data_IF_003557960517
#
_entry.id   IF_003557960517
#
_cell.length_a   1.000
_cell.length_b   1.000
_cell.length_c   1.000
_cell.angle_alpha   90.00
_cell.angle_beta   90.00
_cell.angle_gamma   90.00
#
_symmetry.space_group_name_H-M   'P 1'
#
loop_
_entity.id
_entity.type
_entity.pdbx_description
1 polymer ?
#
# COMPACT_ATOMS: atom_id res chain seq x y z
N UNK A 1 -20.90 22.90 10.80
CA UNK A 1 -19.90 22.64 8.84
C UNK A 1 -18.68 21.99 9.35
N UNK A 2 -18.54 20.61 9.07
CA UNK A 2 -17.90 19.83 8.57
C UNK A 2 -17.01 20.46 7.47
N UNK A 3 -15.40 20.90 8.01
CA UNK A 3 -15.05 21.40 6.92
C UNK A 3 -14.41 20.36 5.55
N UNK A 4 -14.32 21.03 4.63
CA UNK A 4 -14.01 20.36 3.22
C UNK A 4 -12.86 19.47 3.10
N UNK A 5 -11.96 19.99 4.79
CA UNK A 5 -10.88 19.33 4.86
C UNK A 5 -10.62 18.12 5.83
N UNK A 6 -11.70 18.04 6.48
CA UNK A 6 -11.98 17.16 6.96
C UNK A 6 -12.49 15.89 6.28
N UNK A 7 -14.01 16.18 5.09
CA UNK A 7 -13.98 14.78 4.77
C UNK A 7 -13.32 14.80 3.44
N UNK A 8 -12.13 15.32 3.38
CA UNK A 8 -11.01 14.44 2.25
C UNK A 8 -10.07 13.93 3.22
N UNK A 9 -10.04 13.87 4.45
CA UNK A 9 -9.16 13.64 4.50
C UNK A 9 -9.61 12.13 5.20
N UNK A 10 -10.70 11.78 5.53
CA UNK A 10 -11.70 10.69 5.72
C UNK A 10 -11.91 10.04 4.57
N UNK A 11 -12.16 10.41 3.78
CA UNK A 11 -11.70 9.90 1.84
C UNK A 11 -10.27 9.40 2.15
N UNK A 12 -9.28 10.13 2.36
CA UNK A 12 -8.21 9.55 2.42
C UNK A 12 -7.61 8.01 3.16
N UNK A 13 -8.18 8.49 4.70
CA UNK A 13 -7.88 7.41 5.59
C UNK A 13 -8.78 6.30 4.99
N UNK A 14 -10.09 6.01 4.21
CA UNK A 14 -10.57 4.91 4.14
C UNK A 14 -10.10 4.63 2.58
N UNK A 15 -9.70 5.15 1.87
CA UNK A 15 -9.09 4.44 0.78
C UNK A 15 -7.60 4.05 1.11
N UNK A 16 -6.94 4.70 2.05
CA UNK A 16 -5.85 3.85 2.52
C UNK A 16 -6.21 2.76 3.38
N UNK A 17 -7.34 2.40 4.23
CA UNK A 17 -7.70 1.14 4.94
C UNK A 17 -8.04 0.36 3.89
N UNK A 18 -8.78 0.75 2.71
CA UNK A 18 -9.66 -0.53 1.55
C UNK A 18 -8.04 -0.61 0.69
N UNK A 19 -6.93 0.03 0.51
CA UNK A 19 -5.63 -0.83 -0.29
C UNK A 19 -5.04 -1.43 1.18
N UNK A 20 -4.93 -1.05 2.31
CA UNK A 20 -4.26 -2.05 3.21
C UNK A 20 -4.72 -3.79 3.07
N UNK A 21 -5.99 -3.39 2.68
CA UNK A 21 -6.67 -5.13 2.97
C UNK A 21 -6.20 -5.45 1.38
N UNK A 22 -6.58 -4.62 0.24
CA UNK A 22 -6.39 -5.36 -0.96
C UNK A 22 -4.81 -5.96 -1.18
N UNK A 23 -3.42 -5.27 -0.29
CA UNK A 23 -2.42 -5.52 -0.97
C UNK A 23 -1.88 -6.26 0.30
N UNK A 24 -2.48 -6.82 1.58
CA UNK A 24 -1.89 -7.54 2.80
C UNK A 24 -1.59 -8.64 1.99
N UNK A 25 -2.13 -9.66 1.24
CA UNK A 25 -1.70 -10.76 0.84
C UNK A 25 -0.32 -10.80 0.13
N UNK A 26 -0.03 -9.74 -0.18
CA UNK A 26 1.41 -9.27 -0.76
C UNK A 26 2.66 -9.09 0.04
N UNK A 27 2.22 -8.56 1.01
CA UNK A 27 3.18 -8.07 2.34
C UNK A 27 3.34 -9.05 3.55
N UNK A 28 4.43 -8.90 4.04
CA UNK A 28 4.30 -9.51 5.49
C UNK A 28 3.40 -8.82 6.62
N UNK A 29 3.34 -7.10 6.74
CA UNK A 29 3.11 -6.85 7.68
C UNK A 29 2.71 -5.40 6.81
N UNK A 30 1.86 -5.11 7.17
CA UNK A 30 1.40 -3.18 7.16
C UNK A 30 0.20 -3.09 7.76
N UNK A 31 0.18 -1.94 8.28
CA UNK A 31 0.02 -0.85 9.01
C UNK A 31 -0.23 0.92 8.79
N UNK A 32 -0.99 1.53 9.22
CA UNK A 32 -0.80 2.72 9.70
C UNK A 32 -0.16 3.38 10.68
N UNK A 33 0.84 4.33 10.04
CA UNK A 33 1.29 4.94 11.22
C UNK A 33 0.64 5.56 12.36
N UNK A 34 0.65 5.19 13.51
CA UNK A 34 -0.21 6.16 15.07
C UNK A 34 1.25 7.22 15.51
N UNK A 35 2.45 6.95 14.85
CA UNK A 35 3.45 7.78 15.77
C UNK A 35 3.67 8.93 14.81
N UNK A 36 3.25 8.79 13.54
CA UNK A 36 4.04 9.89 12.50
C UNK A 36 2.86 10.86 12.31
N UNK A 37 3.07 11.85 12.57
CA UNK A 37 2.15 13.09 12.13
C UNK A 37 0.83 12.21 10.99
N UNK A 38 -0.25 12.43 11.18
CA UNK A 38 -1.45 12.57 10.36
C UNK A 38 -1.94 13.99 10.14
N UNK A 39 -1.17 14.61 9.39
CA UNK A 39 -0.72 16.18 9.76
C UNK A 39 -2.15 17.16 8.60
N UNK A 40 -2.53 17.64 9.43
CA UNK A 40 -3.32 19.12 8.15
C UNK A 40 -2.52 20.29 8.84
N UNK A 41 -1.47 20.03 9.65
CA UNK A 41 -1.40 21.11 10.39
C UNK A 41 0.53 21.47 9.70
N UNK A 42 0.90 21.40 8.60
CA UNK A 42 1.66 21.61 8.14
C UNK A 42 1.18 22.68 6.55
N UNK A 43 1.11 23.56 6.62
CA UNK A 43 0.20 24.81 5.75
C UNK A 43 0.79 23.91 4.24
N UNK A 44 1.56 23.16 4.13
CA UNK A 44 2.00 23.10 2.53
C UNK A 44 1.89 21.21 2.71
N UNK A 45 1.45 20.33 3.49
CA UNK A 45 0.94 18.89 3.31
C UNK A 45 -0.10 18.98 3.12
N UNK A 46 -1.17 19.52 2.64
CA UNK A 46 -2.78 19.16 2.78
C UNK A 46 -2.92 17.49 2.25
N UNK A 47 -3.37 17.02 2.93
CA UNK A 47 -3.80 15.45 2.83
C UNK A 47 -2.89 14.34 2.79
N UNK A 48 -2.00 14.78 4.02
CA UNK A 48 -0.78 13.12 3.75
C UNK A 48 -1.25 12.17 5.24
N UNK A 49 -0.84 10.86 4.22
CA UNK A 49 -0.88 10.11 4.94
C UNK A 49 0.05 9.31 5.06
N UNK A 50 0.45 8.58 6.37
CA UNK A 50 2.13 7.63 6.64
C UNK A 50 1.65 6.34 6.87
N UNK A 51 1.55 4.89 5.27
CA UNK A 51 1.56 3.78 6.00
C UNK A 51 3.07 3.57 6.19
N UNK A 52 3.11 2.47 6.91
CA UNK A 52 4.27 1.69 7.24
C UNK A 52 4.06 0.22 7.21
N UNK A 53 4.74 -0.55 5.96
CA UNK A 53 5.06 -1.86 5.78
C UNK A 53 5.95 -2.87 5.40
N UNK A 54 6.09 -3.92 5.40
CA UNK A 54 6.97 -5.04 5.51
C UNK A 54 6.90 -5.27 4.09
N UNK A 55 7.46 -4.93 2.86
CA UNK A 55 7.23 -5.62 1.85
C UNK A 55 8.55 -6.88 2.01
N UNK A 56 8.59 -7.95 1.56
CA UNK A 56 9.45 -9.05 1.26
C UNK A 56 10.15 -8.40 -0.39
N UNK A 57 10.86 -7.85 0.06
CA UNK A 57 12.02 -7.72 -1.18
C UNK A 57 12.58 -9.06 -2.27
N UNK A 58 12.51 -9.89 -0.79
CA UNK A 58 12.59 -11.61 -1.57
C UNK A 58 11.75 -12.53 -1.01
N UNK A 59 11.35 -13.77 -0.97
CA UNK A 59 10.96 -14.63 -0.47
C UNK A 59 11.68 -15.22 0.55
N UNK A 60 12.86 -15.09 0.59
CA UNK A 60 14.22 -15.87 1.01
C UNK A 60 15.20 -14.99 2.08
N UNK A 61 15.00 -13.22 1.85
CA UNK A 61 15.22 -11.90 2.83
C UNK A 61 14.92 -12.19 3.89
N UNK A 62 15.06 -11.35 4.54
CA UNK A 62 14.55 -10.81 6.14
C UNK A 62 13.91 -9.69 5.48
N UNK A 63 12.82 -9.47 5.50
CA UNK A 63 12.12 -8.38 4.45
C UNK A 63 12.17 -6.80 4.83
N UNK A 64 12.48 -6.26 4.41
CA UNK A 64 12.61 -4.63 4.07
C UNK A 64 11.88 -3.74 4.95
N UNK A 65 11.82 -3.23 6.15
CA UNK A 65 11.09 -2.42 6.41
C UNK A 65 10.67 -0.85 5.51
N UNK A 66 9.91 -0.67 4.82
CA UNK A 66 9.36 0.66 4.71
C UNK A 66 8.36 1.26 5.35
N UNK A 67 8.42 2.78 5.18
CA UNK A 67 7.76 3.97 5.57
C UNK A 67 7.62 4.46 4.58
N UNK A 68 5.99 4.49 4.09
CA UNK A 68 5.60 5.06 2.75
C UNK A 68 4.75 6.20 3.16
N UNK A 69 4.99 7.50 2.64
CA UNK A 69 3.79 8.32 2.83
C UNK A 69 3.06 8.44 1.15
N UNK A 70 0.99 8.62 1.49
CA UNK A 70 0.48 8.67 0.59
C UNK A 70 -0.12 10.56 0.37
N UNK A 71 -0.07 10.94 -0.97
CA UNK A 71 -0.35 12.48 -0.84
C UNK A 71 -1.17 12.12 -2.49
N UNK A 72 -1.62 13.65 -2.55
CA UNK A 72 -2.22 13.86 -4.11
C UNK A 72 -1.61 13.19 -5.09
N UNK A 73 -0.24 13.39 -4.72
CA UNK A 73 1.18 13.22 -6.14
C UNK A 73 1.32 11.81 -5.99
N UNK A 74 0.74 10.60 -5.22
CA UNK A 74 0.78 9.54 -5.23
C UNK A 74 1.83 9.10 -4.04
N UNK A 75 2.19 8.01 -3.92
CA UNK A 75 3.23 7.48 -3.04
C UNK A 75 4.29 7.03 -3.41
N UNK A 76 4.88 7.44 -2.03
CA UNK A 76 6.69 7.23 -1.89
C UNK A 76 7.43 6.83 -0.99
N UNK A 77 8.09 6.44 -1.31
CA UNK A 77 9.22 5.77 0.03
C UNK A 77 9.66 6.61 1.00
N UNK A 78 9.51 6.90 1.94
CA UNK A 78 9.99 8.02 3.11
C UNK A 78 11.07 7.64 3.91
N UNK A 79 11.37 6.12 3.64
CA UNK A 79 12.30 5.29 5.02
C UNK A 79 12.63 4.24 4.75
N UNK A 80 13.54 3.35 4.84
CA UNK A 80 13.46 1.99 4.48
C UNK A 80 13.62 1.77 6.26
N UNK A 81 13.32 2.04 6.77
CA UNK A 81 12.41 2.24 8.65
C UNK A 81 10.97 2.35 8.79
N UNK A 82 10.86 1.73 9.72
CA UNK A 82 9.25 1.78 10.94
C UNK A 82 9.40 2.79 11.29
N UNK A 83 8.21 3.67 10.63
CA UNK A 83 7.57 5.64 11.59
C UNK A 83 8.82 6.36 11.35
N UNK A 84 9.47 5.94 10.08
CA UNK A 84 10.58 6.97 9.91
C UNK A 84 10.24 8.11 8.69
N UNK A 85 10.77 8.80 8.40
CA UNK A 85 10.73 9.87 7.23
C UNK A 85 11.95 10.34 7.21
N UNK A 86 12.97 9.99 7.50
CA UNK A 86 14.54 10.03 7.18
C UNK A 86 14.82 9.27 6.18
N UNK A 87 14.42 9.15 4.32
CA UNK A 87 15.34 8.62 3.31
C UNK A 87 17.08 8.46 3.44
N UNK A 88 17.36 7.38 3.02
CA UNK A 88 18.81 7.18 2.89
C UNK A 88 19.70 7.84 1.77
N UNK A 89 20.45 8.84 1.57
CA UNK A 89 21.16 9.25 0.72
C UNK A 89 22.03 8.37 -0.44
N UNK A 90 22.29 7.28 0.02
CA UNK A 90 22.39 6.39 -0.90
C UNK A 90 21.06 5.76 -1.73
N UNK A 91 20.49 5.49 -1.40
CA UNK A 91 19.06 5.49 -2.24
C UNK A 91 18.31 6.76 -2.40
N UNK A 92 18.77 7.78 -2.80
CA UNK A 92 18.32 9.44 -3.29
C UNK A 92 16.79 8.70 -3.94
N UNK A 93 17.30 8.06 -4.84
CA UNK A 93 16.44 8.00 -6.08
C UNK A 93 15.22 7.58 -5.69
N UNK A 94 15.45 6.48 -4.82
CA UNK A 94 13.76 5.47 -3.93
C UNK A 94 13.22 6.65 -2.54
N UNK A 95 13.45 7.56 -2.62
CA UNK A 95 13.27 8.36 -1.18
C UNK A 95 12.63 9.49 -2.03
N UNK A 96 12.97 10.19 -3.24
CA UNK A 96 12.37 11.21 -3.67
C UNK A 96 11.18 10.73 -4.58
N UNK A 97 11.18 9.80 -5.03
CA UNK A 97 10.27 9.32 -6.10
C UNK A 97 8.48 9.02 -5.69
N UNK A 98 7.88 9.63 -6.40
CA UNK A 98 6.48 9.38 -6.27
C UNK A 98 5.90 8.16 -7.36
N UNK A 99 4.91 7.63 -7.01
CA UNK A 99 4.16 6.13 -7.80
C UNK A 99 2.83 6.63 -8.19
N UNK A 100 2.90 6.51 -8.89
CA UNK A 100 1.32 6.76 -9.43
C UNK A 100 0.04 6.20 -8.46
N UNK A 101 0.25 4.41 -8.08
CA UNK A 101 0.01 3.69 -7.38
C UNK A 101 0.77 2.69 -6.13
N UNK A 102 0.31 1.95 -5.39
CA UNK A 102 0.53 1.52 -4.30
C UNK A 102 1.45 0.24 -5.41
N UNK A 103 0.38 -0.16 -6.44
CA UNK A 103 0.99 -1.57 -6.98
C UNK A 103 2.07 -1.64 -7.99
N UNK A 104 2.45 0.28 -8.29
CA UNK A 104 3.86 0.67 -9.54
C UNK A 104 4.77 0.53 -8.25
N UNK A 105 4.70 1.39 -6.77
CA UNK A 105 5.41 1.29 -5.87
C UNK A 105 5.94 -0.42 -5.46
N UNK A 106 5.08 -1.47 -5.22
CA UNK A 106 4.97 -2.44 -4.72
C UNK A 106 6.15 -3.19 -5.83
N UNK A 107 5.89 -3.34 -6.89
CA UNK A 107 6.38 -4.02 -8.16
C UNK A 107 8.12 -3.48 -8.33
N UNK A 108 8.40 -1.62 -8.14
CA UNK A 108 9.48 -1.32 -8.17
C UNK A 108 10.36 -2.21 -6.60
N UNK A 109 9.53 -2.35 -6.06
CA UNK A 109 10.37 -2.42 -4.11
C UNK A 109 10.43 -3.99 -4.76
N UNK A 110 9.76 -5.20 -5.34
CA UNK A 110 9.92 -6.37 -5.35
C UNK A 110 9.09 -6.45 -6.42
N UNK A 111 9.98 -6.99 -7.99
CA UNK A 111 9.48 -7.65 -9.01
C UNK A 111 9.14 -9.00 -8.73
N UNK A 112 9.38 -9.75 -7.50
CA UNK A 112 8.56 -10.92 -7.40
C UNK A 112 6.99 -10.24 -6.85
N UNK A 113 6.44 -9.43 -6.18
CA UNK A 113 5.36 -8.85 -6.34
C UNK A 113 4.53 -8.95 -7.44
N UNK A 114 4.43 -8.79 -8.56
CA UNK A 114 4.26 -8.87 -9.77
C UNK A 114 3.62 -10.34 -10.01
N UNK A 115 4.68 -11.33 -10.01
CA UNK A 115 4.28 -13.05 -10.06
C UNK A 115 3.23 -13.10 -8.81
N UNK A 116 3.69 -12.70 -7.89
CA UNK A 116 2.91 -12.43 -6.40
C UNK A 116 1.77 -12.59 -6.65
N UNK A 117 1.09 -11.43 -7.12
CA UNK A 117 -0.47 -10.44 -8.17
C UNK A 117 -1.01 -11.20 -8.99
N UNK A 118 -0.23 -11.75 -9.98
CA UNK A 118 -0.59 -12.98 -10.59
C UNK A 118 -1.16 -13.91 -10.47
N UNK A 119 -0.61 -14.91 -9.52
CA UNK A 119 -0.73 -16.09 -9.37
C UNK A 119 -2.07 -16.13 -8.09
N UNK A 120 -2.30 -14.83 -7.29
CA UNK A 120 -3.39 -15.05 -6.14
C UNK A 120 -4.61 -14.53 -7.74
N UNK A 121 -4.39 -13.67 -8.37
CA UNK A 121 -5.25 -13.46 -9.44
C UNK A 121 -6.18 -14.36 -9.78
N UNK A 122 -5.30 -15.68 -10.61
CA UNK A 122 -5.45 -16.86 -11.02
C UNK A 122 -6.18 -17.89 -10.36
N UNK A 123 -6.04 -17.83 -9.00
CA UNK A 123 -6.44 -18.61 -7.36
C UNK A 123 -7.89 -17.78 -7.54
N UNK A 124 -7.71 -16.45 -7.79
CA UNK A 124 -9.29 -15.95 -7.30
C UNK A 124 -10.54 -16.19 -8.76
N UNK A 125 -9.82 -16.10 -9.76
CA UNK A 125 -10.41 -16.32 -10.95
C UNK A 125 -10.52 -18.38 -10.99
N UNK A 126 -9.97 -18.92 -10.32
CA UNK A 126 -10.76 -20.53 -10.49
C UNK A 126 -11.52 -20.72 -9.22
N UNK A 127 -11.68 -19.90 -8.00
CA UNK A 127 -12.39 -20.04 -7.42
C UNK A 127 -13.87 -19.67 -7.52
N UNK A 128 -14.23 -18.39 -8.19
CA UNK A 128 -15.32 -18.07 -8.98
C UNK A 128 -15.97 -18.90 -10.18
N UNK A 129 -14.77 -19.15 -10.49
CA UNK A 129 -15.19 -20.65 -11.67
C UNK A 129 -15.56 -21.45 -11.42
N UNK A 130 -15.01 -22.30 -10.42
CA UNK A 130 -15.80 -23.18 -9.34
C UNK A 130 -17.26 -22.90 -8.51
N UNK A 131 -17.40 -21.88 -8.12
CA UNK A 131 -18.74 -21.18 -7.43
C UNK A 131 -19.39 -21.72 -8.21
N UNK A 132 -19.25 -20.81 -9.55
CA UNK A 132 -20.31 -20.56 -10.51
C UNK A 132 -20.64 -22.41 -10.97
N UNK A 133 -19.65 -23.16 -11.46
CA UNK A 133 -19.98 -24.44 -11.94
C UNK A 133 -20.67 -25.44 -10.35
N UNK A 134 -20.50 -24.82 -9.36
CA UNK A 134 -21.49 -25.90 -8.02
C UNK A 134 -22.66 -25.13 -8.23
N UNK A 135 -22.98 -23.87 -8.74
CA UNK A 135 -24.60 -23.15 -8.60
C UNK A 135 -25.17 -23.37 -9.62
N UNK A 136 -24.74 -23.73 -10.94
CA UNK A 136 -25.21 -24.26 -11.94
C UNK A 136 -25.40 -26.06 -11.95
N UNK A 137 -25.24 -26.17 -11.10
CA UNK A 137 -24.98 -28.18 -10.99
C UNK A 137 -26.26 -28.45 -9.78
N UNK A 138 -26.80 -26.67 -9.16
CA UNK A 138 -27.81 -26.90 -7.78
C UNK A 138 -29.03 -26.71 -8.67
N UNK A 139 -28.85 -25.64 -9.91
CA UNK A 139 -30.04 -25.17 -11.18
C UNK A 139 -30.52 -26.12 -11.63
N UNK A 140 -30.17 -27.47 -11.92
CA UNK A 140 -30.45 -28.22 -12.51
C UNK A 140 -30.72 -29.65 -11.67
#
# INVERSE_FOLDING_TARGET
>A
MVSWTESSQLNLIGDTKLVIEEISFAVKEISISNKLPQAPDLYQTRDLIFLVFIAPIFQILTGTKYCVEITHRGWRVTSNEYDNMHGDFEQLQLHIRYYESIYELLSALSPEYRKKFSDCLVEKLMEVKTQQLVENKKNK
#
